data_IF_935633322546
#
_entry.id   IF_935633322546
#
_cell.length_a   1.000
_cell.length_b   1.000
_cell.length_c   1.000
_cell.angle_alpha   90.00
_cell.angle_beta   90.00
_cell.angle_gamma   90.00
#
_symmetry.space_group_name_H-M   'P 1'
#
loop_
_entity.id
_entity.type
_entity.pdbx_description
1 polymer ?
#
# COMPACT_ATOMS: atom_id res chain seq x y z
N UNK A 1 18.39 -0.21 3.88
CA UNK A 1 19.04 0.80 4.04
C UNK A 1 18.15 2.13 4.81
N UNK A 2 16.54 2.43 4.41
CA UNK A 2 15.97 2.89 4.82
C UNK A 2 15.39 2.64 6.66
N UNK A 3 15.65 1.14 7.06
CA UNK A 3 15.44 1.25 8.69
C UNK A 3 16.79 1.51 9.10
N UNK A 4 17.83 0.77 8.37
CA UNK A 4 19.32 1.97 8.81
C UNK A 4 18.91 3.26 9.17
N UNK A 5 18.37 3.83 8.95
CA UNK A 5 18.14 6.01 8.96
C UNK A 5 17.20 5.74 9.88
N UNK A 6 16.11 4.96 9.78
CA UNK A 6 15.22 4.82 10.89
C UNK A 6 15.98 4.51 12.41
N UNK A 7 16.98 3.44 12.58
CA UNK A 7 17.04 2.96 13.54
C UNK A 7 18.52 3.19 14.28
N UNK A 8 19.50 3.40 13.43
CA UNK A 8 20.63 4.03 13.90
C UNK A 8 20.76 5.28 13.74
N UNK A 9 20.48 6.29 12.71
CA UNK A 9 20.54 7.42 12.44
C UNK A 9 19.37 8.61 13.55
N UNK A 10 18.09 7.48 13.90
CA UNK A 10 17.09 8.15 14.40
C UNK A 10 16.11 9.42 13.59
N UNK A 11 16.53 9.12 12.00
CA UNK A 11 15.89 10.34 11.39
C UNK A 11 14.33 9.24 11.07
N UNK A 12 13.08 10.54 10.83
CA UNK A 12 12.17 10.70 9.58
C UNK A 12 12.68 10.43 8.38
N UNK A 13 11.94 9.49 7.93
CA UNK A 13 12.23 9.44 6.22
C UNK A 13 11.10 9.15 5.28
N UNK A 14 11.01 9.81 4.59
CA UNK A 14 10.22 9.20 3.09
C UNK A 14 10.47 8.05 2.53
N UNK A 15 9.76 7.34 2.37
CA UNK A 15 9.73 5.56 1.19
C UNK A 15 8.91 5.69 -0.18
N UNK A 16 9.37 5.73 -1.23
CA UNK A 16 8.67 6.00 -1.82
C UNK A 16 8.81 4.44 -2.61
N UNK A 17 7.72 3.68 -2.82
CA UNK A 17 7.46 2.79 -3.83
C UNK A 17 6.31 2.35 -4.89
N UNK A 18 7.11 2.25 -5.76
CA UNK A 18 6.48 2.47 -7.39
C UNK A 18 6.64 0.81 -7.84
N UNK A 19 6.21 -0.04 -8.40
CA UNK A 19 4.89 -0.30 -7.73
C UNK A 19 4.82 -1.78 -6.75
N UNK A 20 3.95 -1.43 -5.40
CA UNK A 20 4.10 -2.74 -4.84
C UNK A 20 3.18 -3.62 -5.31
N UNK A 21 2.59 -3.20 -6.34
CA UNK A 21 2.27 -4.84 -7.19
C UNK A 21 2.84 -5.69 -7.91
N UNK A 22 4.43 -4.81 -8.58
CA UNK A 22 5.39 -5.24 -8.77
C UNK A 22 6.01 -6.92 -8.13
N UNK A 23 6.20 -6.67 -6.53
CA UNK A 23 6.41 -7.24 -5.58
C UNK A 23 5.71 -8.60 -5.64
N UNK A 24 4.23 -8.20 -5.13
CA UNK A 24 3.67 -9.51 -5.52
C UNK A 24 4.08 -10.27 -6.81
N UNK A 25 3.63 -9.58 -7.92
CA UNK A 25 3.96 -10.31 -9.46
C UNK A 25 4.75 -11.51 -8.98
N UNK A 26 6.30 -10.75 -8.73
CA UNK A 26 7.43 -11.20 -8.47
C UNK A 26 7.30 -12.22 -7.70
N UNK A 27 6.72 -12.35 -6.74
CA UNK A 27 6.34 -13.44 -6.03
C UNK A 27 5.57 -14.31 -6.64
N UNK A 28 4.59 -14.11 -6.51
CA UNK A 28 3.60 -15.34 -7.48
C UNK A 28 4.39 -16.35 -8.86
N UNK A 29 5.37 -15.77 -9.84
CA UNK A 29 6.54 -16.10 -10.56
C UNK A 29 6.71 -16.61 -9.93
N UNK A 30 7.83 -16.96 -8.71
CA UNK A 30 8.71 -17.36 -8.18
C UNK A 30 8.19 -18.51 -7.03
N UNK A 31 6.70 -18.13 -6.67
CA UNK A 31 5.87 -19.48 -5.92
C UNK A 31 5.59 -20.61 -7.20
N UNK A 32 5.00 -20.22 -8.11
CA UNK A 32 4.93 -21.29 -9.54
C UNK A 32 6.24 -21.78 -9.60
N UNK A 33 7.85 -21.00 -10.00
CA UNK A 33 8.92 -21.27 -10.74
C UNK A 33 9.22 -22.15 -9.30
N UNK A 34 8.76 -22.76 -7.99
CA UNK A 34 9.36 -23.34 -6.68
C UNK A 34 8.21 -25.01 -6.86
N UNK A 35 7.48 -25.14 -7.76
CA UNK A 35 6.45 -25.48 -8.18
C UNK A 35 5.26 -25.96 -6.67
N UNK A 36 4.92 -24.55 -6.23
CA UNK A 36 4.02 -24.42 -4.92
C UNK A 36 2.97 -24.49 -5.69
N UNK A 37 1.43 -24.74 -5.30
CA UNK A 37 0.52 -24.94 -5.47
C UNK A 37 -0.39 -23.61 -5.44
N UNK A 38 -0.41 -22.55 -6.75
CA UNK A 38 -1.59 -21.67 -6.43
C UNK A 38 -2.34 -21.69 -5.69
N UNK A 39 -2.80 -20.51 -5.05
CA UNK A 39 -4.19 -19.96 -4.41
C UNK A 39 -4.93 -19.21 -5.16
N UNK A 40 -5.87 -18.50 -4.81
CA UNK A 40 -6.98 -17.79 -5.05
C UNK A 40 -6.52 -16.92 -6.38
N UNK A 41 -7.24 -16.93 -7.45
CA UNK A 41 -6.44 -16.13 -8.79
C UNK A 41 -5.01 -16.19 -9.01
N UNK A 42 -4.54 -17.19 -8.77
CA UNK A 42 -3.10 -17.72 -9.23
C UNK A 42 -2.16 -16.80 -8.68
N UNK A 43 -2.24 -16.62 -7.29
CA UNK A 43 -1.45 -15.64 -6.59
C UNK A 43 -0.41 -16.93 -5.34
N UNK A 44 0.72 -16.66 -4.93
CA UNK A 44 0.71 -17.57 -4.08
C UNK A 44 0.00 -18.04 -2.98
N UNK A 45 0.37 -18.83 -1.92
CA UNK A 45 -0.73 -19.42 -1.23
C UNK A 45 -0.01 -18.34 0.37
N UNK A 46 1.18 -18.26 0.57
CA UNK A 46 2.06 -16.94 0.62
C UNK A 46 1.80 -15.80 1.27
N UNK A 47 0.93 -15.34 0.23
CA UNK A 47 0.40 -13.75 -0.23
C UNK A 47 0.34 -13.01 0.81
N UNK A 48 -0.25 -13.34 1.75
CA UNK A 48 -0.49 -12.35 3.12
C UNK A 48 0.57 -12.49 3.51
N UNK A 49 1.20 -13.35 4.39
CA UNK A 49 2.34 -13.64 5.65
C UNK A 49 4.16 -12.72 4.50
N UNK A 50 3.85 -12.62 3.34
CA UNK A 50 4.85 -11.89 2.46
C UNK A 50 4.47 -10.70 2.23
N UNK A 51 2.88 -10.45 2.60
CA UNK A 51 3.00 -8.89 2.55
C UNK A 51 2.93 -8.30 3.63
N UNK A 52 2.45 -9.12 4.73
CA UNK A 52 2.74 -8.40 6.59
C UNK A 52 4.10 -8.07 6.38
N UNK A 53 4.99 -9.51 6.39
CA UNK A 53 6.73 -9.06 6.84
C UNK A 53 6.78 -7.76 5.71
N UNK A 54 6.67 -7.39 5.27
CA UNK A 54 7.31 -6.64 4.52
C UNK A 54 6.52 -5.12 5.06
N UNK A 55 5.38 -5.19 4.79
CA UNK A 55 4.69 -3.75 5.27
C UNK A 55 5.21 -3.49 6.84
N UNK A 56 4.76 -4.59 7.83
CA UNK A 56 5.16 -4.37 9.48
C UNK A 56 6.40 -3.23 9.68
N UNK A 57 7.57 -3.73 8.74
CA UNK A 57 8.86 -3.54 8.80
C UNK A 57 8.85 -1.76 8.50
N UNK A 58 7.52 -1.33 7.54
CA UNK A 58 7.17 0.24 6.62
C UNK A 58 6.92 0.95 8.10
N UNK A 59 7.23 1.02 9.26
CA UNK A 59 6.25 1.59 10.35
C UNK A 59 7.17 2.59 11.12
N UNK A 60 6.62 3.39 11.82
CA UNK A 60 7.43 4.33 12.70
C UNK A 60 7.67 3.60 14.38
N UNK A 61 8.97 3.82 14.60
CA UNK A 61 9.59 2.79 15.79
C UNK A 61 9.82 4.61 16.55
N UNK A 62 9.94 3.94 18.02
CA UNK A 62 10.37 5.03 19.22
C UNK A 62 11.85 5.34 18.57
N UNK A 63 12.53 4.70 17.68
CA UNK A 63 13.75 5.27 17.67
C UNK A 63 14.17 6.82 16.19
N UNK A 64 12.62 5.86 15.25
CA UNK A 64 12.50 7.51 14.09
C UNK A 64 11.13 6.88 13.22
N UNK A 65 11.05 7.40 11.96
CA UNK A 65 9.63 6.88 11.42
C UNK A 65 9.73 6.86 10.01
N UNK A 66 9.15 5.75 9.48
CA UNK A 66 9.13 5.89 7.92
C UNK A 66 7.86 6.42 7.50
N UNK A 67 7.64 7.28 6.90
CA UNK A 67 6.28 7.81 6.10
C UNK A 67 6.50 6.56 4.48
N UNK A 68 5.93 5.94 4.64
CA UNK A 68 5.32 5.32 2.89
C UNK A 68 4.60 5.68 2.07
N UNK A 69 4.68 5.85 0.59
CA UNK A 69 3.81 6.27 -0.34
C UNK A 69 4.03 5.48 -1.34
N UNK A 70 3.31 4.28 -1.17
CA UNK A 70 3.06 3.19 -2.07
C UNK A 70 2.02 3.19 -3.36
N UNK A 71 2.88 3.24 -4.76
CA UNK A 71 1.63 3.11 -5.45
C UNK A 71 1.52 1.71 -5.61
N UNK A 72 0.29 1.53 -6.03
CA UNK A 72 -0.62 0.17 -6.18
C UNK A 72 -1.71 0.44 -7.47
N UNK A 73 -1.10 -0.74 -8.39
CA UNK A 73 -1.52 -1.17 -9.69
C UNK A 73 -2.69 -1.74 -9.65
N UNK A 74 -3.84 -1.29 -9.80
CA UNK A 74 -5.29 -1.68 -9.70
C UNK A 74 -5.37 -2.67 -11.44
N UNK A 75 -5.44 -4.16 -11.41
CA UNK A 75 -5.58 -4.50 -12.40
C UNK A 75 -6.58 -4.76 -12.91
N UNK A 76 -6.90 -4.22 -14.06
CA UNK A 76 -8.36 -4.32 -14.57
C UNK A 76 -9.54 -3.49 -14.17
N UNK A 77 -8.88 -2.74 -13.03
CA UNK A 77 -9.90 -1.49 -12.33
C UNK A 77 -10.97 -2.57 -11.37
N UNK A 78 -10.53 -3.76 -10.90
CA UNK A 78 -11.08 -4.87 -9.97
C UNK A 78 -10.47 -4.42 -8.49
N UNK A 79 -11.42 -3.73 -7.60
CA UNK A 79 -10.51 -3.57 -6.40
C UNK A 79 -11.11 -4.87 -5.64
N UNK A 80 -11.46 -5.90 -5.56
CA UNK A 80 -11.99 -7.14 -5.11
C UNK A 80 -10.31 -8.41 -5.58
N UNK A 81 -9.70 -7.89 -6.01
CA UNK A 81 -8.54 -8.66 -6.26
C UNK A 81 -7.51 -8.57 -5.07
N UNK A 82 -7.10 -10.18 -4.66
CA UNK A 82 -6.80 -10.71 -2.90
C UNK A 82 -5.56 -10.21 -3.29
N UNK A 83 -4.61 -9.29 -3.89
CA UNK A 83 -3.16 -9.06 -3.59
C UNK A 83 -3.71 -7.35 -3.19
N UNK A 84 -4.95 -6.69 -3.97
CA UNK A 84 -5.20 -5.41 -3.68
C UNK A 84 -5.91 -5.37 -2.01
N UNK A 85 -6.52 -6.14 -1.82
CA UNK A 85 -7.26 -6.78 -0.78
C UNK A 85 -6.59 -6.67 0.60
N UNK A 86 -5.60 -7.11 0.30
CA UNK A 86 -4.39 -7.74 1.28
C UNK A 86 -3.58 -6.21 1.82
N UNK A 87 -3.27 -5.58 0.44
CA UNK A 87 -2.40 -4.08 0.60
C UNK A 87 -3.02 -3.58 1.98
N UNK A 88 -4.67 -3.41 0.95
CA UNK A 88 -5.50 -2.12 1.81
C UNK A 88 -5.39 -2.67 2.93
N UNK A 89 -5.52 -3.58 3.94
CA UNK A 89 -5.23 -4.01 5.23
C UNK A 89 -4.10 -2.92 6.30
N UNK A 90 -2.68 -3.04 5.04
CA UNK A 90 -1.73 -2.46 6.00
C UNK A 90 -1.63 -1.13 5.89
N UNK A 91 -2.78 -0.07 4.89
CA UNK A 91 -2.24 1.34 4.81
C UNK A 91 -3.20 2.18 5.67
N UNK A 92 -2.32 2.96 6.16
CA UNK A 92 -3.41 3.79 7.25
C UNK A 92 -4.13 4.61 6.26
N UNK A 93 -3.68 5.04 5.08
CA UNK A 93 -4.43 6.22 4.10
C UNK A 93 -4.32 5.81 2.17
N UNK A 94 -5.50 5.75 1.89
CA UNK A 94 -5.72 5.15 0.76
C UNK A 94 -5.94 6.37 0.00
N UNK A 95 -4.92 6.91 -1.72
CA UNK A 95 -5.62 8.12 -2.34
C UNK A 95 -6.02 7.17 -3.50
N UNK A 96 -7.01 7.34 -4.15
CA UNK A 96 -7.53 6.41 -5.55
C UNK A 96 -7.80 7.47 -6.57
N UNK A 97 -7.36 6.73 -7.75
CA UNK A 97 -7.13 7.69 -8.78
C UNK A 97 -8.14 7.20 -9.28
N UNK A 98 -9.35 7.90 -9.99
CA UNK A 98 -9.97 8.23 -11.01
C UNK A 98 -10.22 8.23 -12.34
N UNK A 99 -9.95 7.42 -13.63
CA UNK A 99 -9.90 7.62 -14.77
C UNK A 99 -11.23 8.32 -15.35
N UNK A 100 -12.29 8.28 -14.53
CA UNK A 100 -13.54 9.28 -15.19
C UNK A 100 -12.68 10.60 -14.47
N UNK A 101 -12.50 10.95 -13.52
CA UNK A 101 -11.98 13.02 -13.56
C UNK A 101 -10.58 12.79 -14.14
N UNK A 102 -9.99 11.99 -14.68
CA UNK A 102 -8.93 12.13 -15.49
C UNK A 102 -9.34 12.96 -16.70
N UNK A 103 -10.43 11.95 -17.43
CA UNK A 103 -10.59 11.96 -18.82
C UNK A 103 -11.70 13.90 -18.90
N UNK A 104 -12.00 13.83 -17.49
CA UNK A 104 -12.94 15.32 -17.50
C UNK A 104 -11.92 16.62 -16.95
N UNK A 105 -10.81 16.60 -17.57
CA UNK A 105 -9.74 17.29 -17.32
C UNK A 105 -8.98 17.44 -15.33
N UNK A 106 -9.83 16.82 -14.62
CA UNK A 106 -9.45 17.22 -13.08
C UNK A 106 -8.32 16.88 -12.61
N UNK A 107 -7.41 17.67 -12.78
CA UNK A 107 -5.75 17.44 -11.98
C UNK A 107 -6.22 17.57 -10.64
N UNK A 108 -5.41 16.94 -9.42
CA UNK A 108 -5.42 15.37 -9.60
C UNK A 108 -6.10 15.10 -9.56
N UNK A 109 -6.08 13.69 -10.44
CA UNK A 109 -7.61 12.78 -10.31
C UNK A 109 -8.00 12.10 -9.53
N UNK A 110 -7.85 12.84 -7.80
CA UNK A 110 -8.21 11.91 -7.27
C UNK A 110 -9.25 11.98 -6.92
N UNK A 111 -10.06 10.85 -6.41
CA UNK A 111 -11.38 10.70 -5.91
C UNK A 111 -11.87 10.65 -4.39
N UNK A 112 -12.55 11.88 -3.96
CA UNK A 112 -12.36 11.73 -3.00
C UNK A 112 -13.52 11.22 -2.12
N UNK A 113 -14.16 10.34 -2.63
CA UNK A 113 -15.40 9.30 -2.48
C UNK A 113 -14.58 8.17 -1.83
N UNK A 114 -13.85 7.65 -3.02
CA UNK A 114 -12.58 6.25 -2.53
C UNK A 114 -11.52 6.56 -1.75
N UNK A 115 -11.27 7.50 -1.17
CA UNK A 115 -10.27 7.71 -0.84
C UNK A 115 -10.84 7.82 0.32
N UNK A 116 -9.47 7.29 1.37
CA UNK A 116 -9.81 7.73 2.94
C UNK A 116 -8.10 7.37 3.65
N UNK A 117 -8.65 7.71 4.79
CA UNK A 117 -7.60 7.77 6.20
C UNK A 117 -7.92 7.55 7.27
N UNK A 118 -7.33 7.18 7.99
CA UNK A 118 -7.59 6.31 9.45
C UNK A 118 -7.22 7.85 10.58
N UNK A 119 -6.81 8.76 10.14
CA UNK A 119 -6.79 10.06 10.97
C UNK A 119 -7.75 10.93 10.51
N UNK A 120 -8.39 10.61 9.66
CA UNK A 120 -9.56 11.71 9.49
C UNK A 120 -10.76 11.27 10.35
N UNK A 121 -10.91 11.78 11.59
CA UNK A 121 -11.56 11.55 12.63
C UNK A 121 -11.85 12.56 13.74
N UNK A 122 -12.65 13.04 13.82
CA UNK A 122 -12.78 14.73 14.75
C UNK A 122 -11.80 15.35 15.54
N UNK A 123 -11.56 13.56 16.48
CA UNK A 123 -10.69 13.65 17.26
C UNK A 123 -8.98 13.73 17.39
N UNK A 124 -8.64 13.78 16.15
CA UNK A 124 -7.31 13.89 15.47
C UNK A 124 -7.60 15.16 14.83
N UNK A 125 -8.02 15.48 13.83
CA UNK A 125 -8.48 16.45 13.07
C UNK A 125 -9.28 17.96 13.69
N UNK A 126 -10.01 17.76 14.30
CA UNK A 126 -10.91 18.70 14.84
C UNK A 126 -12.57 18.39 14.01
N UNK A 127 -12.96 18.89 14.84
CA UNK A 127 -14.43 18.76 14.51
C UNK A 127 -14.68 19.77 12.89
N UNK A 128 -14.49 20.88 12.71
CA UNK A 128 -14.22 21.33 11.55
C UNK A 128 -13.62 21.22 10.57
N UNK A 129 -12.86 19.66 10.54
CA UNK A 129 -12.05 19.81 9.28
C UNK A 129 -12.12 17.82 8.96
N UNK A 130 -13.48 17.63 9.57
CA UNK A 130 -13.64 15.92 9.07
C UNK A 130 -14.88 16.22 7.97
#
# INVERSE_FOLDING_TARGET
>A
MVEYFRDVNEQGLLLFIDNIFCFVQARSKVSAFLGRVPSTMGYQPTLSTEMGTLQERIASTKEGSITSIQAVYVPTDDLTDPALATTFTHLDATIVLSRGLAAKGIYPAVDPLDSTSTILQPRIVGVHNV
#
